data_IF_864341085279
#
_entry.id   IF_864341085279
#
_cell.length_a   1.000
_cell.length_b   1.000
_cell.length_c   1.000
_cell.angle_alpha   90.00
_cell.angle_beta   90.00
_cell.angle_gamma   90.00
#
_symmetry.space_group_name_H-M   'P 1'
#
loop_
_entity.id
_entity.type
_entity.pdbx_description
1 polymer ?
#
# COMPACT_ATOMS: atom_id res chain seq x y z
N UNK A 1 5.46 -12.79 -18.77
CA UNK A 1 6.19 -10.91 -18.36
C UNK A 1 4.86 -11.18 -17.08
N UNK A 2 5.84 -10.72 -15.94
CA UNK A 2 4.55 -10.38 -15.02
C UNK A 2 4.27 -8.84 -14.85
N UNK A 3 3.03 -8.34 -14.71
CA UNK A 3 2.35 -6.73 -14.84
C UNK A 3 2.01 -6.69 -12.84
N UNK A 4 2.02 -5.57 -12.89
CA UNK A 4 1.61 -4.94 -11.10
C UNK A 4 1.12 -3.87 -11.31
N UNK A 5 0.12 -3.20 -10.77
CA UNK A 5 -0.70 -2.13 -10.37
C UNK A 5 0.47 -1.47 -9.18
N UNK A 6 0.43 -0.21 -9.63
CA UNK A 6 0.91 1.11 -8.67
C UNK A 6 -0.12 2.32 -8.73
N UNK A 7 -0.32 2.87 -7.74
CA UNK A 7 -0.77 3.83 -7.42
C UNK A 7 -0.22 4.79 -6.27
N UNK A 8 -0.66 6.12 -5.95
CA UNK A 8 0.10 7.22 -5.85
C UNK A 8 -1.20 7.88 -4.98
N UNK A 9 -1.25 7.17 -3.41
CA UNK A 9 -2.57 7.77 -2.87
C UNK A 9 -2.18 8.74 -1.94
N UNK A 10 -0.98 9.76 -2.36
CA UNK A 10 -0.88 10.91 -1.85
C UNK A 10 -1.75 12.25 -1.99
N UNK A 11 -1.80 12.22 -3.48
CA UNK A 11 -3.12 12.70 -3.86
C UNK A 11 -4.56 12.61 -3.42
N UNK A 12 -4.78 12.30 -2.72
CA UNK A 12 -6.08 12.47 -2.38
C UNK A 12 -6.95 11.01 -2.49
N UNK A 13 -6.18 9.65 -2.77
CA UNK A 13 -6.83 8.32 -2.44
C UNK A 13 -7.99 8.26 -1.44
N UNK A 14 -8.97 8.13 -0.93
CA UNK A 14 -9.01 6.94 -0.02
C UNK A 14 -8.74 5.48 0.31
N UNK A 15 -9.55 4.73 1.74
CA UNK A 15 -8.85 3.69 1.51
C UNK A 15 -10.39 2.64 0.55
N UNK A 16 -11.09 2.95 0.10
CA UNK A 16 -12.21 2.12 -0.42
C UNK A 16 -11.93 2.35 -1.59
N UNK A 17 -11.19 3.35 -2.64
CA UNK A 17 -10.76 3.42 -3.88
C UNK A 17 -9.42 2.85 -4.08
N UNK A 18 -8.39 2.55 -2.62
CA UNK A 18 -7.34 1.72 -2.67
C UNK A 18 -7.77 -0.02 -3.18
N UNK A 19 -9.13 0.01 -2.07
CA UNK A 19 -9.55 -1.27 -1.96
C UNK A 19 -10.43 -1.51 -3.25
N UNK A 20 -10.65 -0.47 -3.92
CA UNK A 20 -11.42 -0.60 -4.99
C UNK A 20 -10.55 -1.10 -6.33
N UNK A 21 -9.22 -0.57 -6.39
CA UNK A 21 -8.36 -0.98 -6.83
C UNK A 21 -7.35 -2.52 -7.34
N UNK A 22 -7.51 -2.75 -5.59
CA UNK A 22 -7.11 -3.44 -5.16
C UNK A 22 -7.73 -5.13 -5.57
N UNK A 23 -8.67 -5.16 -5.21
CA UNK A 23 -9.81 -5.84 -5.86
C UNK A 23 -10.12 -6.12 -6.95
N UNK A 24 -9.86 -4.86 -7.82
CA UNK A 24 -9.56 -5.33 -9.59
C UNK A 24 -8.70 -5.84 -10.22
N UNK A 25 -7.31 -5.63 -9.33
CA UNK A 25 -5.87 -5.98 -9.72
C UNK A 25 -6.09 -7.56 -9.48
N UNK A 26 -6.79 -8.10 -8.08
CA UNK A 26 -7.00 -9.22 -8.01
C UNK A 26 -7.80 -10.05 -8.87
N UNK A 27 -8.95 -9.51 -9.18
CA UNK A 27 -9.51 -10.05 -9.96
C UNK A 27 -9.41 -9.68 -11.97
N UNK A 28 -8.74 -9.29 -11.85
CA UNK A 28 -8.07 -9.49 -13.78
C UNK A 28 -6.75 -10.10 -13.39
N UNK A 29 -5.96 -10.33 -12.71
CA UNK A 29 -5.40 -11.46 -12.28
C UNK A 29 -3.82 -10.77 -12.57
N UNK A 30 -3.89 -9.44 -12.79
CA UNK A 30 -2.24 -9.65 -12.12
C UNK A 30 -1.74 -9.69 -10.62
N UNK A 31 -0.50 -9.85 -10.38
CA UNK A 31 0.37 -10.58 -9.58
C UNK A 31 0.71 -10.06 -8.55
N UNK A 32 0.23 -8.29 -8.75
CA UNK A 32 0.10 -7.44 -7.41
C UNK A 32 0.22 -6.25 -7.28
N UNK A 33 -0.43 -5.28 -6.59
CA UNK A 33 -0.34 -3.91 -6.25
C UNK A 33 -0.23 -3.26 -5.04
N UNK A 34 0.90 -2.23 -5.41
CA UNK A 34 1.91 -1.26 -4.38
C UNK A 34 1.11 0.19 -4.76
N UNK A 35 1.71 0.36 -3.67
CA UNK A 35 1.25 1.91 -3.68
C UNK A 35 2.81 2.71 -3.10
N UNK A 36 2.72 4.44 -3.31
CA UNK A 36 3.66 4.94 -2.52
C UNK A 36 3.59 5.11 -1.22
N UNK A 37 4.91 5.41 -0.51
CA UNK A 37 4.72 5.80 0.39
C UNK A 37 5.36 7.24 1.09
N UNK A 38 4.59 8.18 0.93
CA UNK A 38 4.57 9.55 1.22
C UNK A 38 4.02 10.19 2.33
N UNK A 39 4.26 11.39 3.50
CA UNK A 39 3.59 11.91 4.30
C UNK A 39 3.31 13.29 3.63
N UNK A 40 3.70 13.50 2.34
CA UNK A 40 3.29 14.50 1.58
C UNK A 40 2.73 14.72 0.09
N UNK A 41 1.94 15.26 -0.15
CA UNK A 41 1.69 15.16 -1.63
C UNK A 41 2.45 16.46 -2.44
N UNK A 42 2.39 15.81 -3.78
CA UNK A 42 3.40 16.58 -4.50
C UNK A 42 2.77 17.47 -5.27
N UNK A 43 1.84 17.80 -5.96
CA UNK A 43 1.00 18.89 -6.62
C UNK A 43 -0.11 19.51 -6.75
N UNK A 44 -0.54 19.51 -5.14
CA UNK A 44 -2.14 20.46 -5.02
C UNK A 44 -2.35 20.09 -3.34
N UNK A 45 -1.71 20.82 -2.49
CA UNK A 45 -1.69 20.51 -1.37
C UNK A 45 -3.28 21.19 -1.06
N UNK A 46 -4.19 20.77 -1.26
CA UNK A 46 -6.06 20.65 -0.88
C UNK A 46 -5.89 20.31 0.69
N UNK A 47 -6.79 21.29 1.11
CA UNK A 47 -6.98 20.85 3.09
C UNK A 47 -7.82 20.23 2.99
N UNK A 48 -7.70 18.58 3.16
CA UNK A 48 -8.38 17.66 3.82
C UNK A 48 -8.07 16.53 2.81
N UNK A 49 -7.42 16.69 1.39
CA UNK A 49 -6.65 15.43 0.86
C UNK A 49 -5.27 15.49 1.25
N UNK A 50 -5.01 14.07 1.94
CA UNK A 50 -3.78 14.63 2.07
C UNK A 50 -3.11 12.56 1.88
N UNK A 51 -1.79 12.33 2.05
CA UNK A 51 -0.84 10.99 2.03
C UNK A 51 -2.21 10.39 3.27
N UNK A 52 -2.53 8.97 3.23
CA UNK A 52 -2.56 8.32 4.18
C UNK A 52 -1.59 7.21 4.68
N UNK A 53 -0.90 6.53 5.99
CA UNK A 53 0.30 5.91 6.10
C UNK A 53 0.06 4.17 5.55
N UNK A 54 0.95 4.56 4.71
CA UNK A 54 1.07 3.19 3.12
C UNK A 54 1.28 1.92 4.33
N UNK A 55 1.91 1.53 5.41
CA UNK A 55 1.65 0.21 6.38
C UNK A 55 0.48 0.26 7.04
N UNK A 56 -0.32 0.75 7.25
CA UNK A 56 -1.80 1.10 7.46
C UNK A 56 -2.25 0.68 7.34
N UNK A 57 -2.47 1.56 5.81
CA UNK A 57 -3.43 1.00 4.37
C UNK A 57 -3.26 -0.37 3.95
N UNK A 58 -1.76 -0.97 4.06
CA UNK A 58 -1.22 -1.89 3.45
C UNK A 58 -2.14 -3.60 4.03
N UNK A 59 -2.02 -3.10 5.74
CA UNK A 59 -2.86 -3.79 6.69
C UNK A 59 -4.10 -3.65 6.40
N UNK A 60 -4.94 -2.92 6.71
CA UNK A 60 -6.59 -3.04 6.05
C UNK A 60 -6.29 -3.69 4.53
N UNK A 61 -5.74 -3.72 3.91
CA UNK A 61 -5.91 -4.44 2.54
C UNK A 61 -5.29 -5.61 2.73
N UNK A 62 -4.63 -6.42 3.44
CA UNK A 62 -4.04 -7.82 3.40
C UNK A 62 -5.36 -8.24 4.40
N UNK A 63 -6.10 -7.50 4.76
CA UNK A 63 -7.75 -8.97 5.56
C UNK A 63 -8.54 -8.70 4.23
N UNK A 64 -8.61 -7.25 3.52
CA UNK A 64 -9.64 -7.26 2.71
C UNK A 64 -9.37 -7.87 1.38
N UNK A 65 -8.32 -8.20 0.90
CA UNK A 65 -7.98 -8.83 -0.39
C UNK A 65 -7.22 -10.59 0.20
N UNK A 66 -7.09 -11.57 -0.63
CA UNK A 66 -7.05 -12.75 -0.50
C UNK A 66 -5.96 -13.16 -1.36
N UNK A 67 -5.36 -13.00 -2.48
CA UNK A 67 -4.58 -13.37 -3.71
C UNK A 67 -3.71 -12.42 -3.65
N UNK A 68 -3.99 -11.00 -3.86
CA UNK A 68 -2.99 -10.18 -4.54
C UNK A 68 -2.10 -9.97 -3.88
N UNK A 69 -0.76 -9.87 -4.29
CA UNK A 69 0.73 -9.71 -3.31
C UNK A 69 0.64 -8.40 -2.94
N UNK A 70 1.07 -7.53 -1.81
CA UNK A 70 0.76 -6.00 -1.11
C UNK A 70 2.02 -6.00 -1.05
N UNK A 71 2.70 -4.01 -1.63
CA UNK A 71 3.60 -3.75 -1.03
C UNK A 71 3.62 -2.41 -1.45
N UNK A 72 4.77 -1.56 -1.21
CA UNK A 72 5.08 -0.26 -1.50
C UNK A 72 6.59 0.10 -2.36
N UNK A 73 5.90 0.76 -3.37
CA UNK A 73 7.36 1.28 -4.16
C UNK A 73 7.45 2.83 -4.12
N UNK A 74 8.43 3.11 -3.20
CA UNK A 74 9.59 2.57 -2.00
C UNK A 74 8.98 2.89 -0.91
N UNK A 75 9.39 1.93 0.32
CA UNK A 75 9.20 2.51 1.81
C UNK A 75 10.91 3.36 2.01
N UNK A 76 10.46 4.85 2.22
CA UNK A 76 11.65 5.71 2.73
C UNK A 76 11.75 5.37 4.06
N UNK A 77 12.89 4.62 4.22
CA UNK A 77 13.45 4.21 5.43
C UNK A 77 14.14 5.52 6.01
N UNK A 78 14.65 6.40 5.50
CA UNK A 78 14.79 7.79 6.15
C UNK A 78 13.96 8.38 6.92
N UNK A 79 12.74 7.80 6.73
CA UNK A 79 11.39 8.48 7.42
C UNK A 79 10.84 7.55 8.84
N UNK A 80 11.54 6.34 8.52
CA UNK A 80 11.00 5.40 9.56
C UNK A 80 11.67 4.72 10.07
N UNK A 81 11.70 4.17 11.24
CA UNK A 81 13.06 3.65 12.02
C UNK A 81 12.85 2.17 11.85
N UNK A 82 14.43 2.07 11.61
CA UNK A 82 14.41 0.27 11.08
C UNK A 82 13.29 -0.57 12.05
N UNK A 83 13.95 -0.99 13.18
CA UNK A 83 13.40 -1.57 14.17
C UNK A 83 11.60 -1.77 14.15
N UNK A 84 10.96 -0.35 14.38
CA UNK A 84 9.52 -0.50 14.31
C UNK A 84 8.97 -0.98 12.53
N UNK A 85 9.93 -0.78 11.75
CA UNK A 85 9.15 -0.73 10.56
C UNK A 85 9.70 -2.66 10.15
N UNK A 86 10.59 -3.03 10.91
CA UNK A 86 10.66 -4.57 10.69
C UNK A 86 9.21 -5.14 10.90
N UNK A 87 9.03 -4.80 12.31
CA UNK A 87 7.76 -5.24 13.16
C UNK A 87 6.65 -5.07 12.23
N UNK A 88 6.20 -4.17 12.14
CA UNK A 88 4.82 -3.02 11.33
C UNK A 88 5.28 -4.16 9.98
N UNK A 89 5.87 -4.57 9.09
CA UNK A 89 6.08 -5.35 8.29
C UNK A 89 5.97 -6.47 8.18
N UNK A 90 6.28 -7.52 9.13
CA UNK A 90 5.86 -8.22 9.41
C UNK A 90 5.02 -8.73 9.80
N UNK A 91 3.76 -7.71 11.04
CA UNK A 91 2.53 -8.06 10.87
C UNK A 91 1.93 -8.29 10.26
N UNK A 92 1.97 -6.91 8.87
CA UNK A 92 1.48 -6.96 7.45
C UNK A 92 1.29 -8.10 6.73
N UNK A 93 2.60 -8.79 6.89
CA UNK A 93 2.90 -10.16 5.80
C UNK A 93 2.20 -11.43 6.59
N UNK A 94 2.16 -11.23 8.46
CA UNK A 94 1.48 -12.69 8.80
C UNK A 94 -0.33 -12.16 8.36
N UNK A 95 -0.61 -10.84 8.54
CA UNK A 95 -2.17 -10.47 8.53
C UNK A 95 -2.38 -11.37 6.90
N UNK A 96 -1.76 -11.00 6.46
CA UNK A 96 -2.08 -11.50 5.06
C UNK A 96 -1.76 -12.51 4.24
N UNK A 97 -1.16 -13.62 5.42
CA UNK A 97 -0.67 -14.75 4.72
C UNK A 97 0.45 -14.92 3.83
N UNK A 98 1.72 -14.12 4.01
CA UNK A 98 2.81 -14.67 3.13
C UNK A 98 2.80 -13.52 1.51
N UNK A 99 1.45 -12.61 1.87
CA UNK A 99 1.70 -12.36 0.44
C UNK A 99 2.61 -10.35 0.71
N UNK A 100 3.42 -10.42 1.67
CA UNK A 100 4.19 -8.68 1.33
C UNK A 100 5.13 -9.04 0.44
N UNK A 101 5.45 -7.56 -0.18
CA UNK A 101 6.67 -7.37 -0.85
C UNK A 101 7.09 -5.95 -0.36
N UNK A 102 8.33 -6.04 0.30
CA UNK A 102 9.20 -5.03 0.84
C UNK A 102 10.18 -4.34 -0.04
#
# INVERSE_FOLDING_TARGET
MQLRIFTEPQEGATYDQLLQVAHVTEETGFDAFFRSDHYAGFFDPRPGLGPSDAWTTLAGLARDTHRVRLGTLVTPITFRLPGPLAITVANVDAMSGGRVEL
#
